data_IF_780534571228
#
_entry.id   IF_780534571228
#
_cell.length_a   1.000
_cell.length_b   1.000
_cell.length_c   1.000
_cell.angle_alpha   90.00
_cell.angle_beta   90.00
_cell.angle_gamma   90.00
#
_symmetry.space_group_name_H-M   'P 1'
#
loop_
_entity.id
_entity.type
_entity.pdbx_description
1 polymer ?
#
# COMPACT_ATOMS: atom_id res chain seq x y z
N UNK A 1 0.12 -14.62 15.41
CA UNK A 1 0.18 -14.12 14.67
C UNK A 1 0.54 -14.35 14.20
N UNK A 2 0.61 -13.90 13.97
CA UNK A 2 0.11 -14.00 13.69
C UNK A 2 0.74 -14.07 12.79
N UNK A 3 0.21 -13.99 12.42
CA UNK A 3 0.14 -13.59 11.60
C UNK A 3 0.28 -14.14 11.08
N UNK A 4 0.22 -14.40 11.05
CA UNK A 4 0.18 -14.32 10.01
C UNK A 4 0.20 -14.81 9.12
N UNK A 5 0.38 -15.27 9.64
CA UNK A 5 0.16 -14.97 8.69
C UNK A 5 -0.84 -14.71 8.50
N UNK A 6 -0.67 -15.21 9.27
CA UNK A 6 -1.60 -14.77 9.23
C UNK A 6 -1.04 -14.35 8.45
N UNK A 7 -1.10 -13.58 8.00
CA UNK A 7 -0.52 -13.11 6.91
C UNK A 7 0.00 -12.07 7.89
N UNK A 8 0.66 -10.95 6.81
CA UNK A 8 1.04 -9.90 6.74
C UNK A 8 0.10 -8.75 7.46
N UNK A 9 -0.91 -9.20 6.81
CA UNK A 9 -1.81 -7.99 6.89
C UNK A 9 -2.99 -8.19 8.81
N UNK A 10 -2.79 -9.43 8.76
CA UNK A 10 -3.34 -9.23 10.21
C UNK A 10 -2.12 -8.48 11.02
N UNK A 11 -1.33 -9.06 11.29
CA UNK A 11 -0.09 -8.40 11.78
C UNK A 11 -0.35 -6.65 11.38
N UNK A 12 -0.53 -6.30 10.44
CA UNK A 12 -0.73 -5.02 10.61
C UNK A 12 -1.89 -4.25 10.91
N UNK A 13 -2.95 -5.04 10.98
CA UNK A 13 -4.03 -4.47 12.06
C UNK A 13 -3.77 -4.45 13.37
N UNK A 14 -2.71 -5.58 13.81
CA UNK A 14 -2.81 -5.50 15.05
C UNK A 14 -2.18 -4.19 15.58
N UNK A 15 -0.55 -4.04 14.79
CA UNK A 15 -0.27 -2.98 14.91
C UNK A 15 -0.73 -1.89 14.99
N UNK A 16 -1.85 -1.42 14.37
CA UNK A 16 -2.82 -0.27 14.48
C UNK A 16 -3.60 0.07 15.59
N UNK A 17 -3.83 -0.86 16.18
CA UNK A 17 -4.50 -1.00 17.70
C UNK A 17 -3.95 -0.99 19.01
N UNK A 18 -2.48 -1.36 18.47
CA UNK A 18 -1.51 -1.18 19.55
C UNK A 18 -0.58 0.34 19.22
N UNK A 19 0.10 0.21 18.13
CA UNK A 19 1.27 1.09 17.74
C UNK A 19 1.04 2.21 15.89
N UNK A 20 0.35 3.05 16.39
CA UNK A 20 0.35 3.56 14.79
C UNK A 20 1.76 4.17 14.29
N UNK A 21 2.46 3.27 13.46
CA UNK A 21 3.63 3.51 12.76
C UNK A 21 3.25 4.57 11.48
N UNK A 22 2.15 4.06 10.67
CA UNK A 22 2.10 5.22 9.36
C UNK A 22 0.48 5.61 9.26
N UNK A 23 0.51 6.65 8.60
CA UNK A 23 -1.35 6.76 8.74
C UNK A 23 -1.79 6.76 7.71
N UNK A 24 -1.29 6.27 6.60
CA UNK A 24 -2.80 5.99 5.72
C UNK A 24 -2.19 4.88 5.26
N UNK A 25 -3.57 3.91 5.13
CA UNK A 25 -3.52 2.49 3.98
C UNK A 25 -3.70 3.13 2.55
N UNK A 26 -3.16 2.70 1.54
CA UNK A 26 -3.23 3.33 0.12
C UNK A 26 -3.49 2.27 -0.82
N UNK A 27 -4.21 2.06 -1.47
CA UNK A 27 -4.56 0.81 -2.39
C UNK A 27 -4.86 1.26 -3.71
N UNK A 28 -4.52 0.87 -4.71
CA UNK A 28 -4.75 0.88 -5.68
C UNK A 28 -4.37 -0.03 -7.20
N UNK A 29 -4.78 0.22 -7.95
CA UNK A 29 -4.68 -0.90 -9.17
C UNK A 29 -4.41 -0.17 -10.76
N UNK A 30 -2.65 -0.81 -11.24
CA UNK A 30 -2.31 0.17 -12.27
C UNK A 30 -2.47 -0.90 -13.31
N UNK A 31 -2.75 -0.43 -14.17
CA UNK A 31 -2.99 -0.69 -15.82
C UNK A 31 -1.56 -0.40 -16.39
N UNK A 32 -1.06 -1.43 -17.44
CA UNK A 32 0.05 -0.88 -17.97
C UNK A 32 0.46 -1.93 -19.10
N UNK A 33 1.43 -1.82 -20.03
CA UNK A 33 1.93 -3.11 -20.81
C UNK A 33 2.81 -3.83 -20.34
N UNK A 34 4.13 -3.08 -19.70
CA UNK A 34 4.70 -3.79 -19.44
C UNK A 34 5.45 -3.43 -18.35
N UNK A 35 4.55 -3.60 -17.35
CA UNK A 35 4.72 -3.30 -15.51
C UNK A 35 5.68 -4.80 -14.79
N UNK A 36 6.42 -4.57 -14.21
CA UNK A 36 7.36 -5.70 -13.45
C UNK A 36 7.53 -5.47 -11.74
N UNK A 37 6.34 -6.48 -11.18
CA UNK A 37 6.28 -6.95 -10.20
C UNK A 37 7.13 -6.44 -9.38
N UNK A 38 9.04 -6.89 -9.69
CA UNK A 38 9.82 -7.41 -9.17
C UNK A 38 10.51 -5.91 -9.03
N UNK A 39 10.42 -5.10 -10.12
CA UNK A 39 10.95 -3.65 -10.24
C UNK A 39 10.43 -2.83 -9.33
N UNK A 40 9.15 -2.62 -9.32
CA UNK A 40 8.09 -2.07 -8.78
C UNK A 40 8.15 -2.14 -7.27
N UNK A 41 8.21 -3.43 -6.40
CA UNK A 41 8.43 -3.82 -5.36
C UNK A 41 9.65 -3.19 -4.94
N UNK A 42 10.95 -3.03 -5.37
CA UNK A 42 12.19 -2.76 -5.47
C UNK A 42 12.28 -1.14 -5.34
N UNK A 43 11.37 -0.36 -5.78
CA UNK A 43 11.47 1.05 -6.13
C UNK A 43 10.77 1.45 -4.69
N UNK A 44 9.64 1.08 -4.03
CA UNK A 44 9.18 1.16 -3.07
C UNK A 44 10.04 1.24 -2.02
N UNK A 45 10.69 0.16 -1.68
CA UNK A 45 11.39 -0.93 -0.84
C UNK A 45 12.74 0.35 -0.59
N UNK A 46 13.14 0.72 -1.78
CA UNK A 46 14.34 2.04 -1.94
C UNK A 46 13.66 3.73 -1.72
N UNK A 47 12.83 3.54 -1.88
CA UNK A 47 12.53 5.26 -2.14
C UNK A 47 11.43 6.02 -0.88
N UNK A 48 10.72 4.88 -0.51
CA UNK A 48 9.33 5.32 0.26
C UNK A 48 8.86 4.77 1.62
N UNK A 49 8.95 5.76 2.33
CA UNK A 49 9.34 5.37 4.33
C UNK A 49 7.26 4.57 3.71
N UNK A 50 7.65 3.29 4.33
CA UNK A 50 5.80 2.63 4.89
C UNK A 50 6.49 1.21 5.27
N UNK A 51 4.92 0.83 5.05
CA UNK A 51 4.89 -1.21 5.77
C UNK A 51 4.14 -1.91 5.05
N UNK A 52 3.74 -2.83 5.11
CA UNK A 52 2.65 -3.79 4.75
C UNK A 52 2.65 -3.49 3.45
N UNK A 53 3.67 -3.47 2.73
CA UNK A 53 3.65 -3.30 1.18
C UNK A 53 3.26 -4.43 0.40
N UNK A 54 2.10 -4.88 -0.56
CA UNK A 54 1.76 -5.83 -1.47
C UNK A 54 1.99 -5.38 -2.77
N UNK A 55 2.74 -5.61 -3.39
CA UNK A 55 2.96 -5.50 -4.98
C UNK A 55 2.83 -7.18 -5.86
N UNK A 56 1.21 -7.04 -6.02
CA UNK A 56 0.64 -8.36 -6.75
C UNK A 56 -0.07 -8.34 -8.09
N UNK A 57 0.40 -9.07 -8.77
CA UNK A 57 -0.24 -8.93 -10.72
C UNK A 57 0.53 -9.57 -11.67
N UNK A 58 0.47 -9.35 -12.55
CA UNK A 58 1.62 -9.22 -13.99
C UNK A 58 1.64 -7.89 -14.52
N UNK A 59 2.25 -8.21 -15.68
CA UNK A 59 2.76 -7.26 -16.93
C UNK A 59 1.49 -6.39 -17.40
N UNK A 60 0.64 -6.74 -17.13
CA UNK A 60 -0.83 -5.71 -17.65
C UNK A 60 -1.61 -5.11 -16.45
N UNK A 61 -1.91 -5.71 -15.23
CA UNK A 61 -2.34 -4.83 -14.46
C UNK A 61 -1.87 -5.49 -12.68
N UNK A 62 -1.30 -4.77 -11.64
CA UNK A 62 -0.75 -5.19 -10.54
C UNK A 62 -1.78 -4.54 -9.70
N UNK A 63 -1.64 -4.78 -8.22
CA UNK A 63 -2.73 -3.98 -7.17
C UNK A 63 -1.23 -4.11 -6.29
N UNK A 64 -1.52 -2.75 -5.86
CA UNK A 64 -0.54 -1.88 -4.81
C UNK A 64 -1.75 -1.91 -3.57
N UNK A 65 -0.58 -2.06 -2.43
CA UNK A 65 -1.08 -2.07 -1.06
C UNK A 65 -0.11 -1.69 -0.25
N UNK A 66 0.03 -0.40 0.77
CA UNK A 66 1.11 0.25 1.46
C UNK A 66 1.11 1.31 2.17
N UNK A 67 0.95 1.09 3.55
CA UNK A 67 1.10 1.92 4.22
C UNK A 67 1.98 2.99 4.21
N UNK A 68 1.35 4.48 4.17
CA UNK A 68 2.98 5.37 4.10
C UNK A 68 2.01 6.55 4.51
N UNK A 69 3.01 7.81 5.11
CA UNK A 69 2.42 8.77 5.30
C UNK A 69 2.45 9.73 4.20
N UNK A 70 2.70 9.82 3.14
CA UNK A 70 3.32 9.98 2.08
C UNK A 70 2.39 9.42 0.76
N UNK A 71 1.05 9.44 0.46
CA UNK A 71 0.27 8.32 -0.25
C UNK A 71 0.56 9.11 -1.63
N UNK A 72 0.10 10.24 -1.75
CA UNK A 72 0.33 11.20 -3.42
C UNK A 72 1.84 10.74 -3.89
N UNK A 73 2.77 10.74 -2.72
CA UNK A 73 3.92 10.30 -3.71
C UNK A 73 3.62 9.07 -4.36
N UNK A 74 3.30 8.01 -3.92
CA UNK A 74 3.32 6.53 -3.97
C UNK A 74 2.46 7.01 -5.70
N UNK A 75 1.36 7.61 -5.19
CA UNK A 75 0.27 7.71 -6.74
C UNK A 75 1.28 8.10 -7.76
N UNK A 76 1.66 9.50 -7.34
CA UNK A 76 2.25 9.80 -8.79
C UNK A 76 3.60 9.28 -9.43
N UNK A 77 4.21 8.34 -8.53
CA UNK A 77 5.18 6.90 -8.97
C UNK A 77 4.18 6.20 -9.74
N UNK A 78 3.33 5.79 -9.27
CA UNK A 78 2.72 4.55 -10.13
C UNK A 78 1.42 5.26 -11.46
N UNK A 79 1.29 6.43 -11.17
CA UNK A 79 0.81 7.06 -12.68
C UNK A 79 1.51 7.14 -13.50
N UNK A 80 2.88 7.02 -13.43
CA UNK A 80 4.18 7.06 -14.57
C UNK A 80 4.22 5.89 -15.35
N UNK A 81 3.68 4.55 -14.35
CA UNK A 81 4.22 3.41 -14.69
C UNK A 81 2.74 3.10 -15.84
N UNK A 82 1.70 3.57 -15.44
CA UNK A 82 0.19 3.14 -16.19
C UNK A 82 -1.18 3.63 -15.62
N UNK A 83 -2.25 3.72 -16.24
CA UNK A 83 -3.12 3.96 -15.46
C UNK A 83 -3.36 3.29 -14.37
N UNK A 84 -3.76 4.46 -13.42
CA UNK A 84 -4.13 4.31 -12.10
C UNK A 84 -5.68 4.25 -11.64
N UNK A 85 -6.25 3.31 -11.28
CA UNK A 85 -7.75 3.17 -10.82
C UNK A 85 -7.91 2.52 -9.35
N UNK A 86 -9.00 2.75 -9.26
CA UNK A 86 -9.74 2.26 -8.29
C UNK A 86 -8.52 2.42 -6.57
N UNK A 87 -8.62 3.38 -6.59
CA UNK A 87 -7.78 4.29 -5.99
C UNK A 87 -8.27 4.55 -4.50
N UNK A 88 -7.74 3.68 -3.21
CA UNK A 88 -8.55 4.26 -1.92
C UNK A 88 -7.50 4.60 -1.35
N UNK A 89 -7.41 5.64 -0.42
CA UNK A 89 -6.67 6.03 0.71
C UNK A 89 -7.46 6.24 1.89
N UNK A 90 -7.50 5.66 3.16
CA UNK A 90 -8.11 5.84 3.76
C UNK A 90 -6.82 6.49 5.49
N UNK A 91 -7.36 6.91 6.13
CA UNK A 91 -6.54 7.67 7.39
C UNK A 91 -6.78 6.64 8.34
N UNK A 92 -5.90 5.90 8.99
CA UNK A 92 -5.93 4.48 9.96
C UNK A 92 -5.79 5.77 11.53
N UNK A 93 -5.13 6.16 11.55
CA UNK A 93 -5.47 7.21 12.81
C UNK A 93 -6.87 7.85 13.16
N UNK A 94 -7.87 7.72 12.22
CA UNK A 94 -8.61 8.73 12.20
C UNK A 94 -9.73 7.29 12.51
N UNK A 95 -9.84 5.60 12.06
CA UNK A 95 -10.04 4.55 11.87
C UNK A 95 -10.35 4.30 13.27
N UNK A 96 -8.51 4.25 13.99
CA UNK A 96 -8.22 3.92 15.00
C UNK A 96 -9.03 4.58 16.03
N UNK A 97 -9.48 5.81 15.79
CA UNK A 97 -10.16 6.66 17.12
C UNK A 97 -11.73 6.62 16.69
N UNK A 98 -12.31 5.35 16.07
CA UNK A 98 -13.17 5.00 15.85
C UNK A 98 -14.07 6.23 14.88
N UNK A 99 -13.59 6.69 14.01
CA UNK A 99 -13.88 7.77 13.11
C UNK A 99 -13.79 7.28 11.73
N UNK A 100 -14.46 7.55 10.75
CA UNK A 100 -14.38 7.21 9.21
C UNK A 100 -13.25 7.97 8.71
N UNK A 101 -12.38 6.63 8.04
CA UNK A 101 -11.22 6.80 7.06
C UNK A 101 -11.74 7.37 5.96
#
# INVERSE_FOLDING_TARGET
MQDHSIDDRCRCMWEVLVFLTFKYDTQLLIEGKRLDEEQIRAYFLGHFDGDCLMVVGDAELIKIHFHTDVPWKVLEYCAHLGEIHDIVIEDMDRQARGLQG
#
